data_IF_690046824345
#
_entry.id   IF_690046824345
#
_cell.length_a   1.000
_cell.length_b   1.000
_cell.length_c   1.000
_cell.angle_alpha   90.00
_cell.angle_beta   90.00
_cell.angle_gamma   90.00
#
_symmetry.space_group_name_H-M   'P 1'
#
loop_
_entity.id
_entity.type
_entity.pdbx_description
1 polymer ?
#
# COMPACT_ATOMS: atom_id res chain seq x y z
N UNK A 1 -12.48 17.11 -12.89
CA UNK A 1 -12.76 15.52 -13.51
C UNK A 1 -11.71 14.86 -13.26
N UNK A 2 -11.58 13.67 -12.75
CA UNK A 2 -10.89 12.55 -13.12
C UNK A 2 -9.74 12.25 -14.17
N UNK A 3 -8.53 12.08 -13.95
CA UNK A 3 -7.86 12.34 -15.11
C UNK A 3 -6.93 10.94 -15.05
N UNK A 4 -6.49 9.86 -15.85
CA UNK A 4 -5.61 8.83 -15.84
C UNK A 4 -4.47 8.97 -17.43
N UNK A 5 -2.85 9.09 -16.92
CA UNK A 5 -2.29 9.08 -17.95
C UNK A 5 -1.36 7.81 -17.73
N UNK A 6 -1.35 7.47 -19.37
CA UNK A 6 -0.90 6.20 -19.15
C UNK A 6 0.47 6.33 -20.38
N UNK A 7 1.40 5.59 -19.93
CA UNK A 7 2.74 5.48 -21.23
C UNK A 7 3.60 4.27 -21.00
N UNK A 8 3.52 3.43 -22.06
CA UNK A 8 3.91 2.46 -22.17
C UNK A 8 5.09 2.69 -22.87
N UNK A 9 6.51 1.22 -23.05
CA UNK A 9 8.01 1.14 -24.07
C UNK A 9 7.69 -0.48 -23.86
N UNK A 10 7.85 -0.90 -24.73
CA UNK A 10 8.50 -1.98 -25.65
C UNK A 10 9.41 -2.25 -26.61
N UNK A 11 10.34 -3.38 -26.11
CA UNK A 11 11.28 -4.02 -26.42
C UNK A 11 11.34 -5.66 -27.11
N UNK A 12 11.18 -5.78 -28.24
CA UNK A 12 11.42 -7.59 -28.49
C UNK A 12 12.56 -7.98 -28.95
N UNK A 13 13.19 -8.86 -29.03
CA UNK A 13 14.26 -9.04 -29.76
C UNK A 13 14.56 -10.57 -29.96
N UNK A 14 14.69 -11.54 -31.20
CA UNK A 14 14.78 -12.82 -31.48
C UNK A 14 16.17 -12.65 -31.47
N UNK A 15 17.14 -13.75 -30.10
CA UNK A 15 18.54 -13.96 -30.18
C UNK A 15 18.91 -14.71 -30.89
N UNK A 16 17.85 -15.69 -31.67
CA UNK A 16 18.14 -16.78 -32.50
C UNK A 16 18.01 -17.82 -31.44
N UNK A 17 18.03 -19.55 -32.28
CA UNK A 17 18.59 -20.71 -30.87
C UNK A 17 17.25 -20.26 -30.48
N UNK A 18 15.76 -20.13 -31.14
CA UNK A 18 14.53 -20.13 -30.78
C UNK A 18 13.93 -19.36 -29.67
N UNK A 19 15.04 -18.92 -28.98
CA UNK A 19 15.10 -17.61 -28.00
C UNK A 19 15.05 -16.62 -28.21
N UNK A 20 13.66 -15.68 -27.52
CA UNK A 20 13.10 -14.23 -27.87
C UNK A 20 13.21 -14.10 -26.82
N UNK A 21 13.79 -12.43 -26.18
CA UNK A 21 14.02 -12.00 -24.88
C UNK A 21 12.68 -10.76 -25.39
N UNK A 22 12.21 -10.02 -24.45
CA UNK A 22 11.02 -8.95 -24.09
C UNK A 22 11.56 -8.10 -23.04
N UNK A 23 11.32 -7.26 -23.07
CA UNK A 23 11.39 -5.88 -21.69
C UNK A 23 10.29 -5.39 -21.75
N UNK A 24 8.97 -4.78 -21.07
CA UNK A 24 8.00 -4.07 -21.49
C UNK A 24 8.05 -3.00 -20.15
N UNK A 25 7.72 -1.71 -20.26
CA UNK A 25 7.86 -0.86 -19.34
C UNK A 25 6.10 -0.35 -18.91
N UNK A 26 5.05 -0.31 -17.82
CA UNK A 26 4.09 0.59 -18.28
C UNK A 26 4.27 1.51 -16.83
N UNK A 27 3.79 2.68 -17.33
CA UNK A 27 3.77 3.86 -16.45
C UNK A 27 2.07 4.21 -16.28
N UNK A 28 1.24 4.77 -15.17
CA UNK A 28 0.40 5.01 -14.90
C UNK A 28 0.45 6.24 -14.05
N UNK A 29 -0.11 7.36 -14.23
CA UNK A 29 -0.70 8.05 -12.83
C UNK A 29 -1.79 8.96 -13.30
N UNK A 30 -2.77 8.43 -11.93
CA UNK A 30 -4.06 8.87 -12.20
C UNK A 30 -4.27 10.12 -10.66
N UNK A 31 -4.99 10.98 -11.34
CA UNK A 31 -4.98 12.47 -10.64
C UNK A 31 -6.48 12.71 -10.78
N UNK A 32 -6.97 13.56 -9.56
CA UNK A 32 -8.77 13.85 -9.42
C UNK A 32 -9.58 12.98 -9.07
N UNK A 33 -8.88 11.69 -9.24
CA UNK A 33 -9.76 10.33 -8.81
C UNK A 33 -10.65 10.92 -7.30
N UNK A 34 -12.07 10.70 -7.61
CA UNK A 34 -12.91 10.72 -6.40
C UNK A 34 -12.62 9.95 -5.04
N UNK A 35 -12.80 10.55 -4.25
CA UNK A 35 -11.85 10.05 -2.89
C UNK A 35 -12.38 10.57 -1.29
N UNK A 36 -13.46 10.38 -1.43
CA UNK A 36 -14.46 11.09 -0.50
C UNK A 36 -13.92 10.70 0.91
N UNK A 37 -13.29 9.67 1.67
CA UNK A 37 -12.75 9.10 2.70
C UNK A 37 -10.90 10.21 2.81
N UNK A 38 -10.87 10.66 2.08
CA UNK A 38 -9.29 11.63 2.10
C UNK A 38 -10.04 12.95 2.11
N UNK A 39 -11.03 13.63 2.55
CA UNK A 39 -11.91 14.72 2.76
C UNK A 39 -12.46 14.78 4.39
N UNK A 40 -11.60 15.35 4.79
CA UNK A 40 -12.09 15.83 6.69
C UNK A 40 -12.12 17.27 6.55
N UNK A 41 -13.47 17.80 6.16
CA UNK A 41 -13.22 19.39 5.80
C UNK A 41 -13.38 19.99 7.40
N UNK A 42 -14.07 19.30 8.14
CA UNK A 42 -13.87 20.03 9.95
C UNK A 42 -12.91 19.39 10.49
N UNK A 43 -12.07 18.86 10.20
CA UNK A 43 -10.85 18.41 11.13
C UNK A 43 -10.53 19.92 11.64
N UNK A 44 -9.76 19.79 12.97
CA UNK A 44 -9.47 21.11 13.86
C UNK A 44 -7.95 20.77 13.34
N UNK A 45 -7.24 22.19 12.80
CA UNK A 45 -5.75 22.36 12.24
C UNK A 45 -5.36 21.95 13.67
N UNK A 46 -3.90 20.89 12.76
CA UNK A 46 -2.94 20.60 13.65
C UNK A 46 -2.15 21.25 14.62
N UNK A 47 -2.10 22.60 13.68
CA UNK A 47 -1.74 24.02 14.92
C UNK A 47 -2.36 23.88 16.15
N UNK A 48 -3.14 23.95 16.46
CA UNK A 48 -3.46 23.87 17.83
C UNK A 48 -3.03 22.64 18.58
N UNK A 49 -2.67 21.76 18.28
CA UNK A 49 -2.19 20.68 19.38
C UNK A 49 -1.41 20.89 20.06
N UNK A 50 -0.54 22.13 20.23
CA UNK A 50 0.39 22.73 21.55
C UNK A 50 -0.71 22.91 22.46
N UNK A 51 -1.95 23.49 22.53
CA UNK A 51 -3.00 23.52 23.67
C UNK A 51 -3.35 22.34 24.49
N UNK A 52 -2.78 20.91 24.41
CA UNK A 52 -3.16 20.00 24.44
C UNK A 52 -3.88 19.74 25.41
N UNK A 53 -4.27 19.61 26.72
CA UNK A 53 -5.34 19.18 27.26
C UNK A 53 -6.35 20.38 27.19
N UNK A 54 -6.20 21.67 26.94
CA UNK A 54 -7.19 22.56 26.71
C UNK A 54 -8.05 22.42 25.83
N UNK A 55 -7.56 21.58 24.56
CA UNK A 55 -8.73 21.03 23.73
C UNK A 55 -9.76 20.24 23.97
N UNK A 56 -9.81 19.61 25.07
CA UNK A 56 -10.85 18.74 25.54
C UNK A 56 -11.83 19.48 26.64
N UNK A 57 -11.11 20.29 27.10
CA UNK A 57 -11.71 20.99 28.47
C UNK A 57 -13.09 21.74 27.44
N UNK A 58 -14.04 21.98 28.14
CA UNK A 58 -15.22 23.09 28.06
C UNK A 58 -15.08 24.24 27.47
N UNK A 59 -15.65 24.78 26.34
CA UNK A 59 -15.34 26.32 26.08
C UNK A 59 -15.65 27.40 27.33
N UNK A 60 -16.81 26.91 27.74
CA UNK A 60 -17.10 27.90 29.09
C UNK A 60 -16.37 28.27 30.46
N UNK A 61 -15.44 27.09 30.48
CA UNK A 61 -14.50 27.00 31.46
C UNK A 61 -13.26 28.15 31.72
N UNK A 62 -12.93 28.17 33.10
CA UNK A 62 -11.90 29.27 33.38
C UNK A 62 -11.05 29.26 32.31
N UNK A 63 -10.43 28.19 32.28
CA UNK A 63 -8.90 27.76 31.36
C UNK A 63 -8.86 28.40 30.02
N UNK A 64 -10.38 27.99 29.40
CA UNK A 64 -10.85 28.15 27.94
C UNK A 64 -11.02 29.72 27.68
N UNK A 65 -11.50 30.32 28.99
CA UNK A 65 -11.12 31.58 28.94
C UNK A 65 -10.15 32.62 29.07
N UNK A 66 -9.61 31.89 30.13
CA UNK A 66 -8.11 32.44 30.21
C UNK A 66 -6.95 32.31 28.95
N UNK A 67 -7.21 31.63 28.43
CA UNK A 67 -6.86 31.47 26.81
C UNK A 67 -7.12 32.26 25.68
N UNK A 68 -8.14 33.34 26.53
CA UNK A 68 -9.50 33.73 25.18
C UNK A 68 -9.07 33.08 24.15
N UNK A 69 -10.02 32.13 24.30
CA UNK A 69 -10.66 31.23 23.19
C UNK A 69 -12.17 31.82 22.95
N UNK A 70 -12.86 32.35 21.74
CA UNK A 70 -13.72 32.95 21.10
C UNK A 70 -14.84 31.71 21.08
N UNK A 71 -16.31 31.63 21.79
CA UNK A 71 -17.37 31.19 21.66
C UNK A 71 -17.49 31.15 20.06
N UNK A 72 -17.84 30.19 19.26
CA UNK A 72 -18.36 30.45 17.92
C UNK A 72 -19.63 30.97 17.66
N UNK A 73 -20.59 31.03 18.45
CA UNK A 73 -21.59 31.24 18.21
C UNK A 73 -22.64 31.38 19.67
N UNK A 74 -23.29 32.60 19.71
CA UNK A 74 -24.24 32.36 21.63
C UNK A 74 -24.46 31.35 21.68
N UNK A 75 -24.76 30.54 22.73
CA UNK A 75 -24.95 29.57 23.39
C UNK A 75 -24.19 28.36 22.98
N UNK A 76 -23.07 28.43 22.18
CA UNK A 76 -22.16 27.48 21.71
C UNK A 76 -21.39 26.50 23.05
N UNK A 77 -21.54 25.34 23.37
CA UNK A 77 -21.46 24.59 24.07
C UNK A 77 -20.99 23.34 23.75
N UNK A 78 -19.78 23.08 23.96
CA UNK A 78 -18.97 21.91 23.78
C UNK A 78 -17.03 22.11 24.31
N UNK A 79 -16.49 21.63 23.44
CA UNK A 79 -15.38 21.39 23.83
C UNK A 79 -14.50 22.65 23.07
N UNK A 80 -13.31 23.17 23.77
CA UNK A 80 -12.24 24.12 22.89
C UNK A 80 -12.02 23.57 21.28
N UNK A 81 -12.19 22.48 21.17
CA UNK A 81 -11.65 21.78 20.08
C UNK A 81 -12.79 22.16 18.91
N UNK A 82 -13.71 21.45 19.67
CA UNK A 82 -14.84 21.82 18.54
C UNK A 82 -14.99 23.25 18.19
N UNK A 83 -15.24 24.03 19.29
CA UNK A 83 -14.80 25.34 18.96
C UNK A 83 -13.89 26.07 17.83
N UNK A 84 -12.47 25.12 18.02
CA UNK A 84 -11.84 25.78 16.76
C UNK A 84 -11.67 24.99 15.60
N UNK A 85 -12.89 24.35 15.35
CA UNK A 85 -13.56 24.17 13.68
C UNK A 85 -14.13 24.87 13.12
N UNK A 86 -13.78 24.69 11.54
CA UNK A 86 -13.68 25.91 10.98
C UNK A 86 -15.87 25.72 10.63
N UNK A 87 -16.29 24.99 10.91
CA UNK A 87 -17.75 25.00 11.39
C UNK A 87 -18.17 24.37 12.55
N UNK A 88 -18.37 24.88 13.51
CA UNK A 88 -18.51 24.22 14.67
C UNK A 88 -19.47 23.69 15.38
N UNK A 89 -20.66 24.18 14.69
CA UNK A 89 -22.17 24.11 14.61
C UNK A 89 -22.31 21.89 13.92
N UNK A 90 -21.65 21.57 12.99
CA UNK A 90 -21.42 20.46 12.60
C UNK A 90 -20.30 19.53 13.20
N UNK A 91 -19.98 18.07 13.31
CA UNK A 91 -19.86 17.26 13.92
C UNK A 91 -18.98 17.03 12.20
N UNK A 92 -18.30 15.67 11.79
CA UNK A 92 -17.60 15.42 10.62
C UNK A 92 -18.14 15.96 9.40
N UNK A 93 -17.97 16.68 8.20
CA UNK A 93 -17.79 17.05 7.33
C UNK A 93 -17.37 16.24 5.92
N UNK A 94 -17.89 15.55 5.35
CA UNK A 94 -17.08 15.02 3.99
C UNK A 94 -17.56 15.50 2.61
N UNK A 95 -16.61 15.78 1.60
CA UNK A 95 -17.21 15.96 0.33
C UNK A 95 -17.10 14.66 -0.42
N UNK A 96 -18.58 14.10 -0.62
CA UNK A 96 -18.37 13.31 -1.75
C UNK A 96 -18.43 13.07 -3.04
N UNK A 97 -18.15 14.16 -3.39
CA UNK A 97 -17.35 14.29 -4.89
C UNK A 97 -15.90 15.20 -4.48
N UNK A 98 -15.49 14.83 -3.42
CA UNK A 98 -14.19 15.37 -3.31
C UNK A 98 -13.17 14.34 -4.05
N UNK A 99 -12.14 15.54 -5.59
CA UNK A 99 -11.19 15.07 -6.01
C UNK A 99 -9.97 15.14 -6.02
N UNK A 100 -9.61 14.54 -4.77
CA UNK A 100 -8.45 14.27 -4.08
C UNK A 100 -7.22 13.43 -4.30
N UNK A 101 -7.63 12.29 -4.17
CA UNK A 101 -7.18 11.11 -5.05
C UNK A 101 -6.18 11.43 -6.12
N UNK A 102 -5.30 10.69 -6.09
CA UNK A 102 -4.22 10.35 -6.81
C UNK A 102 -3.32 9.27 -6.61
N UNK A 103 -2.61 8.45 -7.95
CA UNK A 103 -1.64 7.56 -7.56
C UNK A 103 -0.95 7.38 -8.56
N UNK A 104 -0.01 6.62 -8.69
CA UNK A 104 1.09 6.38 -9.82
C UNK A 104 1.49 4.91 -9.40
N UNK A 105 1.32 4.44 -10.46
CA UNK A 105 1.68 3.23 -10.70
C UNK A 105 3.06 2.89 -11.93
N UNK A 106 4.19 2.47 -11.67
CA UNK A 106 5.17 2.11 -12.36
C UNK A 106 5.01 0.32 -12.44
N UNK A 107 5.77 0.01 -13.39
CA UNK A 107 5.59 -1.70 -13.50
C UNK A 107 6.63 -1.84 -15.20
N UNK A 108 7.78 -2.66 -14.47
CA UNK A 108 8.45 -2.95 -15.55
C UNK A 108 8.45 -4.95 -15.52
N UNK A 109 8.07 -5.50 -16.87
CA UNK A 109 8.21 -6.92 -17.21
C UNK A 109 9.68 -7.24 -18.31
N UNK A 110 10.23 -8.33 -17.88
CA UNK A 110 11.22 -9.27 -18.46
C UNK A 110 10.89 -10.24 -18.64
N UNK A 111 10.54 -10.57 -20.28
CA UNK A 111 10.39 -12.46 -20.77
C UNK A 111 11.89 -12.76 -21.29
N UNK A 112 11.83 -13.95 -20.88
CA UNK A 112 12.77 -14.42 -21.73
C UNK A 112 11.52 -15.89 -21.93
N UNK A 113 11.84 -16.30 -23.28
CA UNK A 113 10.97 -17.22 -24.05
C UNK A 113 11.73 -18.26 -24.66
N UNK A 114 12.29 -19.69 -24.74
CA UNK A 114 12.49 -20.49 -25.66
C UNK A 114 11.46 -21.53 -26.37
N UNK A 115 11.34 -21.34 -27.70
CA UNK A 115 10.50 -22.36 -28.38
C UNK A 115 11.08 -24.20 -27.95
N UNK A 116 10.57 -24.75 -28.00
CA UNK A 116 10.39 -26.30 -28.22
C UNK A 116 11.60 -26.48 -29.37
N UNK A 117 12.80 -26.76 -29.15
CA UNK A 117 14.31 -27.03 -29.46
C UNK A 117 14.95 -28.04 -29.08
N UNK A 118 15.31 -29.14 -29.31
CA UNK A 118 16.46 -30.27 -28.96
C UNK A 118 15.84 -30.84 -27.73
N UNK A 119 14.61 -31.22 -27.75
CA UNK A 119 13.81 -31.50 -26.41
C UNK A 119 13.71 -30.50 -25.37
N UNK A 120 13.54 -29.37 -25.57
CA UNK A 120 13.74 -28.04 -23.98
C UNK A 120 12.44 -26.96 -24.51
N UNK A 121 12.13 -26.89 -23.75
CA UNK A 121 11.00 -25.30 -23.97
C UNK A 121 11.50 -24.89 -22.64
N UNK A 122 11.43 -23.49 -22.93
CA UNK A 122 11.09 -22.53 -21.47
C UNK A 122 10.44 -21.34 -21.55
N UNK A 123 9.29 -20.35 -20.32
CA UNK A 123 9.22 -19.25 -20.43
C UNK A 123 9.46 -18.89 -18.96
N UNK A 124 10.05 -17.30 -18.84
CA UNK A 124 10.39 -16.62 -17.72
C UNK A 124 9.89 -15.61 -17.59
N UNK A 125 8.89 -15.15 -16.91
CA UNK A 125 8.40 -13.44 -16.79
C UNK A 125 9.03 -13.28 -15.84
N UNK A 126 9.08 -12.01 -15.33
CA UNK A 126 9.97 -11.31 -14.14
C UNK A 126 9.21 -10.05 -13.93
N UNK A 127 8.08 -9.62 -13.14
CA UNK A 127 7.36 -8.54 -12.95
C UNK A 127 8.18 -7.60 -11.74
N UNK A 128 8.95 -5.91 -12.32
CA UNK A 128 8.64 -5.70 -11.08
C UNK A 128 7.83 -4.23 -10.98
N UNK A 129 7.32 -4.21 -9.93
CA UNK A 129 6.24 -2.94 -9.83
C UNK A 129 6.18 -2.22 -8.42
N UNK A 130 5.39 -1.14 -8.46
CA UNK A 130 5.65 0.07 -7.47
C UNK A 130 4.22 1.22 -7.62
N UNK A 131 3.48 0.82 -7.24
CA UNK A 131 2.49 1.76 -6.20
C UNK A 131 1.86 2.60 -5.83
N UNK A 132 2.15 3.34 -5.81
CA UNK A 132 1.85 4.56 -4.93
C UNK A 132 0.68 5.51 -5.02
N UNK A 133 -0.15 6.28 -3.85
CA UNK A 133 -0.84 7.19 -3.76
C UNK A 133 -1.20 7.63 -2.65
N UNK A 134 -1.90 8.78 -2.66
CA UNK A 134 -2.65 9.28 -1.61
C UNK A 134 -3.51 7.78 -1.19
N UNK A 135 -3.04 7.83 0.01
CA UNK A 135 -3.89 5.89 0.69
C UNK A 135 -5.10 5.66 0.53
N UNK A 136 -5.84 5.00 -0.79
CA UNK A 136 -6.97 4.90 -1.23
C UNK A 136 -6.70 3.53 -1.63
N UNK A 137 -8.15 2.73 -1.32
CA UNK A 137 -8.46 1.33 -1.65
C UNK A 137 -9.55 2.66 -2.75
N UNK A 138 -8.32 1.93 -4.19
CA UNK A 138 -9.14 1.80 -5.59
C UNK A 138 -10.21 0.37 -5.37
N UNK A 139 -10.18 -0.48 -4.24
CA UNK A 139 -11.29 -1.34 -4.45
C UNK A 139 -11.44 -2.02 -2.96
N UNK A 140 -13.22 -1.58 -2.74
CA UNK A 140 -13.64 -2.38 -1.36
C UNK A 140 -14.03 -3.54 -1.09
N UNK A 141 -12.98 -4.52 -1.33
CA UNK A 141 -12.94 -5.80 -1.75
C UNK A 141 -12.20 -6.77 -0.26
N UNK A 142 -11.19 -6.35 0.52
CA UNK A 142 -10.69 -6.72 1.49
C UNK A 142 -10.42 -5.60 2.80
N UNK A 143 -11.62 -5.87 3.55
CA UNK A 143 -11.93 -5.97 4.68
C UNK A 143 -10.63 -4.74 5.71
N UNK A 144 -9.97 -3.74 5.19
CA UNK A 144 -9.67 -2.96 5.65
C UNK A 144 -10.13 -1.46 6.47
N UNK A 145 -9.79 -1.83 7.61
CA UNK A 145 -10.24 -0.53 8.40
C UNK A 145 -10.16 0.71 7.35
N UNK A 146 -10.97 1.32 7.25
CA UNK A 146 -11.03 3.07 6.62
C UNK A 146 -10.21 3.47 5.95
N UNK A 147 -9.84 3.55 4.80
CA UNK A 147 -8.90 4.53 4.23
C UNK A 147 -9.03 5.70 4.91
N UNK A 148 -8.75 6.19 6.35
CA UNK A 148 -9.08 7.29 6.40
C UNK A 148 -7.82 8.11 6.39
N UNK A 149 -8.03 9.95 6.48
CA UNK A 149 -7.05 10.66 6.57
C UNK A 149 -6.55 10.79 7.48
N UNK A 150 -5.18 11.16 7.63
CA UNK A 150 -4.69 11.35 9.40
C UNK A 150 -4.77 12.82 8.82
N UNK A 151 -4.08 13.80 8.12
CA UNK A 151 -4.36 15.35 8.37
C UNK A 151 -4.95 15.60 6.93
N UNK A 152 -5.62 16.36 7.30
CA UNK A 152 -7.04 17.00 6.20
C UNK A 152 -5.85 18.33 5.63
N UNK A 153 -4.79 18.57 6.39
CA UNK A 153 -4.40 20.04 6.14
C UNK A 153 -3.04 20.05 5.32
N UNK A 154 -2.42 18.25 5.50
CA UNK A 154 -0.96 17.98 4.89
C UNK A 154 -1.59 16.18 3.88
N UNK A 155 -1.47 17.00 2.74
CA UNK A 155 -2.10 15.56 1.93
C UNK A 155 -0.93 14.63 1.72
N UNK A 156 0.35 15.48 2.18
CA UNK A 156 1.71 14.45 1.57
C UNK A 156 1.91 13.54 2.38
N UNK A 157 1.56 13.63 3.38
CA UNK A 157 2.20 12.86 4.53
C UNK A 157 1.10 11.55 4.20
N UNK A 158 0.29 11.31 3.35
CA UNK A 158 -0.76 10.15 3.16
C UNK A 158 0.04 9.51 1.75
N UNK A 159 1.24 10.00 1.45
CA UNK A 159 1.48 8.97 -0.11
C UNK A 159 2.51 7.75 0.70
N UNK A 160 1.41 6.74 0.15
CA UNK A 160 1.85 5.37 0.73
C UNK A 160 1.98 4.01 -0.39
N UNK A 161 2.74 3.37 -0.28
CA UNK A 161 2.24 2.42 -0.76
C UNK A 161 0.69 1.56 -0.81
N UNK A 162 0.19 1.64 -1.89
CA UNK A 162 -0.99 0.84 -2.28
C UNK A 162 -1.31 -0.60 -2.06
N UNK A 163 -2.31 -0.77 -1.50
CA UNK A 163 -2.69 -1.80 -0.61
C UNK A 163 -2.32 -3.46 -1.97
N UNK A 164 -2.76 -3.34 -2.64
CA UNK A 164 -2.70 -3.91 -3.83
C UNK A 164 -1.35 -4.12 -4.64
N UNK A 165 -0.18 -3.36 -4.36
CA UNK A 165 1.21 -3.30 -4.44
C UNK A 165 1.91 -4.46 -4.28
N UNK A 166 2.46 -5.34 -5.74
CA UNK A 166 3.18 -6.45 -5.19
C UNK A 166 4.50 -5.96 -6.23
N UNK A 167 5.69 -5.86 -5.34
CA UNK A 167 7.01 -5.22 -5.82
C UNK A 167 7.79 -6.30 -6.85
N UNK A 168 7.47 -7.62 -6.72
CA UNK A 168 8.18 -8.32 -7.30
C UNK A 168 7.14 -9.61 -7.51
N UNK A 169 7.07 -10.10 -8.59
CA UNK A 169 6.49 -11.17 -9.12
C UNK A 169 7.05 -11.97 -10.27
N UNK A 170 7.90 -13.63 -10.21
CA UNK A 170 8.08 -13.94 -10.80
C UNK A 170 7.81 -15.48 -11.46
N UNK A 171 7.73 -15.82 -12.66
CA UNK A 171 6.79 -17.15 -12.97
C UNK A 171 8.03 -17.63 -13.90
N UNK A 172 8.07 -18.50 -13.63
CA UNK A 172 9.16 -19.50 -14.93
C UNK A 172 8.47 -21.47 -15.14
N UNK A 173 8.17 -21.73 -16.29
CA UNK A 173 8.07 -22.69 -17.11
C UNK A 173 8.79 -23.33 -17.77
N UNK A 174 8.93 -24.54 -17.70
CA UNK A 174 9.53 -25.65 -18.49
C UNK A 174 9.60 -26.98 -18.89
N UNK A 175 9.49 -27.64 -19.86
CA UNK A 175 9.48 -28.66 -19.94
C UNK A 175 10.31 -29.18 -21.16
N UNK A 176 10.83 -30.55 -20.49
CA UNK A 176 12.28 -30.91 -20.85
C UNK A 176 12.47 -32.38 -21.06
N UNK A 177 12.48 -32.92 -22.35
CA UNK A 177 12.62 -34.17 -22.83
C UNK A 177 13.61 -34.82 -22.64
N UNK A 178 13.95 -35.72 -21.58
CA UNK A 178 15.33 -36.64 -21.47
C UNK A 178 15.65 -37.18 -22.20
N UNK A 179 17.00 -36.77 -22.56
CA UNK A 179 17.70 -37.30 -24.01
C UNK A 179 18.16 -38.93 -23.68
N UNK A 180 17.87 -39.90 -22.74
CA UNK A 180 18.23 -40.98 -22.60
C UNK A 180 16.67 -41.99 -23.29
N UNK A 181 17.00 -43.37 -23.40
CA UNK A 181 16.69 -44.10 -23.91
C UNK A 181 16.88 -44.91 -25.58
N UNK A 182 17.95 -43.88 -26.43
CA UNK A 182 18.27 -44.61 -27.50
C UNK A 182 18.98 -45.27 -27.16
N UNK A 183 19.43 -45.93 -26.59
CA UNK A 183 19.83 -47.55 -26.56
C UNK A 183 19.10 -48.57 -27.62
N UNK A 184 20.06 -49.98 -27.09
CA UNK A 184 18.99 -51.07 -27.54
C UNK A 184 18.08 -52.32 -26.51
N UNK A 185 17.71 -52.73 -26.54
CA UNK A 185 17.36 -53.43 -25.83
C UNK A 185 15.75 -52.99 -24.28
N UNK A 186 16.04 -53.59 -23.39
CA UNK A 186 14.82 -53.53 -22.64
C UNK A 186 14.85 -52.08 -21.74
N UNK A 187 15.93 -51.85 -21.85
CA UNK A 187 16.47 -50.23 -21.80
C UNK A 187 16.05 -48.93 -22.23
N UNK A 188 15.57 -49.29 -23.28
CA UNK A 188 14.25 -48.72 -24.28
C UNK A 188 13.14 -47.95 -24.01
N UNK A 189 12.23 -49.44 -23.53
CA UNK A 189 11.49 -49.44 -23.75
C UNK A 189 10.60 -48.83 -21.99
N UNK A 190 12.01 -48.75 -20.98
CA UNK A 190 11.75 -48.66 -19.94
C UNK A 190 12.34 -46.61 -19.25
N UNK A 191 12.89 -46.36 -20.21
CA UNK A 191 13.69 -45.01 -20.15
C UNK A 191 13.66 -43.97 -20.85
N UNK A 192 12.70 -44.28 -22.57
CA UNK A 192 12.30 -43.83 -23.39
C UNK A 192 11.19 -42.77 -22.95
N UNK A 193 11.13 -41.61 -23.62
CA UNK A 193 10.14 -40.44 -23.59
C UNK A 193 9.54 -39.56 -22.44
N UNK A 194 10.56 -40.01 -21.18
CA UNK A 194 10.10 -39.04 -19.90
C UNK A 194 10.69 -37.68 -20.41
N UNK A 195 9.60 -36.96 -19.80
CA UNK A 195 9.30 -35.65 -20.14
C UNK A 195 9.20 -35.17 -18.64
N UNK A 196 9.63 -34.34 -18.40
CA UNK A 196 9.77 -33.62 -16.70
C UNK A 196 8.96 -31.83 -17.48
N UNK A 197 7.91 -31.30 -16.60
CA UNK A 197 7.87 -30.27 -16.36
C UNK A 197 7.57 -29.28 -15.10
N UNK A 198 7.90 -28.12 -14.87
CA UNK A 198 7.77 -27.59 -14.04
C UNK A 198 6.91 -26.25 -14.00
N UNK A 199 6.42 -25.29 -13.09
CA UNK A 199 5.84 -24.44 -13.12
C UNK A 199 6.32 -23.70 -11.51
N UNK A 200 7.11 -22.89 -11.29
CA UNK A 200 7.54 -21.87 -10.10
C UNK A 200 6.78 -20.49 -10.47
N UNK A 201 6.00 -20.22 -8.85
CA UNK A 201 6.22 -19.29 -8.63
C UNK A 201 6.34 -18.10 -7.54
N UNK A 202 6.94 -17.09 -7.65
CA UNK A 202 7.56 -16.75 -6.42
C UNK A 202 7.05 -15.03 -6.61
N UNK A 203 5.97 -14.65 -5.38
CA UNK A 203 5.45 -13.39 -5.27
C UNK A 203 5.67 -12.68 -4.29
N UNK A 204 6.27 -11.21 -4.05
CA UNK A 204 6.12 -10.48 -2.50
C UNK A 204 4.55 -10.55 -1.81
N UNK A 205 4.51 -10.80 -0.96
CA UNK A 205 3.55 -9.87 0.02
C UNK A 205 2.65 -8.45 -0.12
N UNK A 206 1.95 -7.91 0.29
CA UNK A 206 0.93 -6.69 0.11
C UNK A 206 1.51 -6.55 1.38
N UNK A 207 1.94 -4.78 1.04
CA UNK A 207 2.33 -4.07 2.08
C UNK A 207 1.14 -4.19 3.12
N UNK A 208 1.64 -4.52 4.47
CA UNK A 208 1.05 -3.94 5.94
C UNK A 208 0.82 -2.94 5.95
N UNK A 209 -0.59 -2.27 6.19
CA UNK A 209 -1.37 -1.08 7.18
C UNK A 209 -0.66 -1.11 8.66
N UNK A 210 -0.37 -0.01 9.48
CA UNK A 210 0.01 -0.13 10.51
C UNK A 210 -1.21 1.54 10.54
N UNK A 211 -1.51 1.49 12.02
CA UNK A 211 -2.29 2.40 12.66
C UNK A 211 -2.39 2.64 13.90
N UNK A 212 -2.36 2.96 14.79
CA UNK A 212 -2.47 3.57 16.62
C UNK A 212 -3.05 3.68 17.18
N UNK A 213 -3.96 3.91 18.48
CA UNK A 213 -4.87 5.00 19.15
C UNK A 213 -4.80 6.44 18.92
N UNK A 214 -5.78 6.50 18.05
CA UNK A 214 -6.04 8.05 17.78
C UNK A 214 -6.26 8.72 18.84
N UNK A 215 -5.58 9.53 19.80
CA UNK A 215 -6.01 10.07 21.11
C UNK A 215 -5.78 11.94 20.58
N UNK A 216 -5.88 11.79 19.66
CA UNK A 216 -5.63 13.19 19.39
C UNK A 216 -7.41 13.96 19.33
N UNK A 217 -7.21 15.38 20.12
CA UNK A 217 -8.89 16.12 20.42
C UNK A 217 -9.16 16.79 19.18
N UNK A 218 -8.59 16.46 17.37
CA UNK A 218 -8.32 17.35 16.40
C UNK A 218 -9.49 16.84 15.63
N UNK A 219 -10.23 15.51 16.00
CA UNK A 219 -11.17 15.50 14.78
C UNK A 219 -10.30 14.62 13.36
N UNK A 220 -9.45 13.87 13.96
CA UNK A 220 -8.56 13.40 12.69
C UNK A 220 -9.10 12.09 12.92
N UNK A 221 -9.18 10.91 11.92
CA UNK A 221 -9.83 9.72 11.74
C UNK A 221 -8.70 8.70 12.05
N UNK A 222 -7.89 9.09 11.53
CA UNK A 222 -6.37 7.59 12.11
C UNK A 222 -5.30 8.31 12.36
N UNK A 223 -4.39 7.89 13.24
CA UNK A 223 -3.07 8.14 13.42
C UNK A 223 -2.28 6.80 12.78
N UNK A 224 -1.02 7.35 12.97
CA UNK A 224 0.21 6.50 12.22
C UNK A 224 1.09 6.61 12.86
N UNK A 225 1.81 5.34 13.06
CA UNK A 225 3.12 5.88 13.72
C UNK A 225 4.63 5.88 12.89
N UNK A 226 5.18 6.98 13.32
CA UNK A 226 6.19 7.03 12.48
C UNK A 226 7.57 5.89 12.78
N UNK A 227 8.54 5.62 11.37
CA UNK A 227 8.99 4.69 12.08
C UNK A 227 10.51 5.55 12.24
N UNK A 228 11.19 4.77 13.74
CA UNK A 228 12.46 5.56 14.27
C UNK A 228 13.49 5.16 13.21
N UNK A 229 14.34 6.26 13.50
CA UNK A 229 15.65 6.31 11.99
C UNK A 229 16.82 5.04 12.23
N UNK A 230 16.93 4.26 11.44
CA UNK A 230 17.75 3.10 11.70
C UNK A 230 17.24 1.75 12.36
N UNK A 231 15.47 2.23 12.68
CA UNK A 231 14.63 0.54 12.95
C UNK A 231 14.43 0.25 11.82
N UNK A 232 14.52 -1.36 11.94
CA UNK A 232 13.59 -2.17 11.46
C UNK A 232 12.51 -2.78 11.35
N UNK A 233 11.27 -2.82 11.30
CA UNK A 233 10.12 -2.64 11.18
C UNK A 233 9.33 -3.96 11.36
N UNK A 234 10.17 -5.16 10.89
CA UNK A 234 10.28 -6.30 10.42
C UNK A 234 9.98 -7.04 11.84
N UNK A 235 9.77 -8.21 12.41
CA UNK A 235 9.62 -8.62 13.70
C UNK A 235 10.58 -9.42 13.60
N UNK A 236 11.67 -9.78 12.69
CA UNK A 236 12.37 -10.98 11.89
C UNK A 236 11.73 -12.04 12.21
N UNK A 237 10.53 -12.45 12.30
CA UNK A 237 10.20 -14.04 12.06
C UNK A 237 9.96 -14.64 10.78
N UNK A 238 10.64 -15.29 10.78
CA UNK A 238 10.38 -16.59 8.93
C UNK A 238 8.93 -16.66 9.24
N UNK A 239 8.34 -16.99 7.72
CA UNK A 239 7.33 -17.96 7.66
C UNK A 239 6.50 -19.29 8.21
N UNK A 240 8.08 -19.89 8.29
CA UNK A 240 7.69 -20.96 9.12
C UNK A 240 7.88 -20.96 10.73
N UNK A 241 8.00 -19.58 11.42
CA UNK A 241 8.43 -19.75 12.86
C UNK A 241 7.13 -18.80 13.54
N UNK A 242 6.46 -18.22 12.48
CA UNK A 242 4.69 -17.87 12.97
C UNK A 242 4.33 -18.53 13.65
N UNK A 243 4.27 -18.61 14.83
CA UNK A 243 3.01 -19.68 15.60
C UNK A 243 1.87 -18.03 16.37
N UNK A 244 0.17 -18.20 15.34
CA UNK A 244 -0.23 -16.88 16.03
C UNK A 244 -0.65 -17.05 17.61
N UNK A 245 -0.37 -18.65 18.44
CA UNK A 245 -0.75 -18.64 19.39
C UNK A 245 0.44 -18.00 20.59
N UNK A 246 2.11 -17.77 19.92
CA UNK A 246 3.34 -17.40 21.06
C UNK A 246 3.53 -15.69 20.28
N UNK A 247 3.22 -15.84 18.93
CA UNK A 247 3.98 -14.53 18.28
C UNK A 247 2.80 -13.49 17.95
N UNK A 248 2.17 -12.79 18.96
CA UNK A 248 1.11 -11.89 18.95
C UNK A 248 0.92 -10.64 17.83
N UNK A 249 3.07 -10.42 17.46
CA UNK A 249 3.06 -9.46 16.54
C UNK A 249 3.95 -9.75 15.49
N UNK A 250 3.57 -9.26 14.24
CA UNK A 250 4.26 -9.60 12.70
C UNK A 250 5.30 -8.51 12.92
N UNK A 251 5.55 -7.27 13.30
CA UNK A 251 6.28 -6.30 13.37
C UNK A 251 7.14 -6.29 15.07
N UNK A 252 8.19 -5.45 14.77
CA UNK A 252 8.76 -4.70 15.85
C UNK A 252 8.48 -3.66 16.23
N UNK A 253 7.30 -4.01 17.45
CA UNK A 253 7.07 -2.73 17.95
C UNK A 253 7.89 -1.52 18.53
N UNK A 254 9.26 -2.03 19.04
CA UNK A 254 9.94 -0.81 19.73
C UNK A 254 10.92 -0.23 18.19
N UNK A 255 9.95 -0.28 17.10
CA UNK A 255 10.67 0.41 15.69
C UNK A 255 9.83 1.73 15.21
N UNK A 256 8.56 1.61 16.40
CA UNK A 256 7.73 2.75 15.73
C UNK A 256 7.52 3.66 17.19
N UNK A 257 7.22 4.83 16.79
CA UNK A 257 6.79 5.74 17.85
C UNK A 257 5.38 6.63 17.27
N UNK A 258 4.79 7.10 18.64
CA UNK A 258 4.27 8.29 17.97
C UNK A 258 4.51 9.24 17.35
N UNK A 259 3.58 9.86 16.49
CA UNK A 259 3.79 10.93 16.14
C UNK A 259 4.37 12.50 16.98
N UNK A 260 4.71 12.98 16.92
CA UNK A 260 4.95 13.89 17.59
C UNK A 260 3.71 15.27 17.46
N UNK A 261 3.03 15.62 18.46
CA UNK A 261 1.95 16.44 18.39
C UNK A 261 2.41 17.84 18.05
#
# INVERSE_FOLDING_TARGET
>A
MPRTQSWSFGFQHDLGRDLIVEVNYIGNRATRQVAPQLSNINQVNPQFLPLGQLLTRNINSAEARAANIAIPYPGFNGSVAQALRAFPQYLTLTSQQAKIGASSYHGGEFKLRKRFASGFAFETSYVWSKAIGLNTPSYQGFGGVDNMLQDHFNLDIERSLLSYDVPHAFVANYIYTLPFGKSNGWRKTVLADWTISGIHRYQSGFPLQLSMNNLLPIFNRVLRPDILSGANPASGLSNSDFDPGRNHRITNAQAFASPVA
#
